data_IF_203002938294
#
_entry.id   IF_203002938294
#
_cell.length_a   1.000
_cell.length_b   1.000
_cell.length_c   1.000
_cell.angle_alpha   90.00
_cell.angle_beta   90.00
_cell.angle_gamma   90.00
#
_symmetry.space_group_name_H-M   'P 1'
#
loop_
_entity.id
_entity.type
_entity.pdbx_description
1 polymer ?
#
# COMPACT_ATOMS: atom_id res chain seq x y z
N UNK A 1 -23.19 -17.82 14.98
CA UNK A 1 -21.85 -17.44 14.28
C UNK A 1 -22.41 -18.47 12.94
N UNK A 2 -22.35 -17.45 11.62
CA UNK A 2 -22.38 -18.13 10.57
C UNK A 2 -21.23 -18.33 9.72
N UNK A 3 -21.26 -19.73 9.54
CA UNK A 3 -20.12 -20.42 8.83
C UNK A 3 -20.12 -19.19 7.14
N UNK A 4 -20.91 -18.82 6.58
CA UNK A 4 -21.01 -17.85 5.08
C UNK A 4 -20.33 -16.42 5.85
N UNK A 5 -20.10 -15.98 7.05
CA UNK A 5 -19.02 -14.85 7.30
C UNK A 5 -17.70 -15.18 7.01
N UNK A 6 -17.23 -16.35 7.85
CA UNK A 6 -16.03 -16.60 7.22
C UNK A 6 -15.19 -16.85 5.93
N UNK A 7 -16.43 -17.12 5.34
CA UNK A 7 -15.85 -17.40 3.74
C UNK A 7 -15.94 -16.09 2.82
N UNK A 8 -16.51 -15.00 3.52
CA UNK A 8 -16.03 -13.57 3.21
C UNK A 8 -15.26 -13.17 3.43
N UNK A 9 -14.69 -12.91 4.49
CA UNK A 9 -13.56 -12.25 4.96
C UNK A 9 -12.27 -12.93 4.22
N UNK A 10 -12.14 -14.53 4.40
CA UNK A 10 -10.76 -15.29 3.49
C UNK A 10 -11.24 -14.50 1.99
N UNK A 11 -11.96 -14.30 1.19
CA UNK A 11 -12.10 -13.55 0.06
C UNK A 11 -11.54 -12.68 -0.18
N UNK A 12 -11.90 -11.49 0.48
CA UNK A 12 -11.32 -10.28 0.95
C UNK A 12 -10.20 -10.44 1.36
N UNK A 13 -9.50 -11.03 1.83
CA UNK A 13 -8.11 -11.29 2.98
C UNK A 13 -7.17 -11.79 1.71
N UNK A 14 -7.72 -12.69 0.66
CA UNK A 14 -6.74 -12.83 -0.38
C UNK A 14 -6.59 -11.96 -1.70
N UNK A 15 -7.38 -11.55 -1.19
CA UNK A 15 -7.95 -9.98 -2.64
C UNK A 15 -7.26 -9.04 -1.85
N UNK A 16 -7.02 -8.75 -0.88
CA UNK A 16 -5.89 -7.80 -0.27
C UNK A 16 -4.53 -8.44 -0.15
N UNK A 17 -4.22 -9.59 -0.11
CA UNK A 17 -2.79 -10.24 -0.27
C UNK A 17 -2.10 -10.05 -2.07
N UNK A 18 -3.00 -10.12 -2.77
CA UNK A 18 -2.73 -9.71 -4.24
C UNK A 18 -2.45 -8.31 -4.28
N UNK A 19 -3.07 -7.73 -3.87
CA UNK A 19 -3.08 -5.52 -3.84
C UNK A 19 -2.10 -5.42 -3.21
N UNK A 20 -1.34 -6.09 -1.87
CA UNK A 20 -0.25 -5.33 -1.10
C UNK A 20 0.93 -6.20 -2.23
N UNK A 21 0.92 -7.27 -3.01
CA UNK A 21 1.99 -7.75 -4.09
C UNK A 21 2.18 -6.48 -5.04
N UNK A 22 1.13 -6.16 -5.51
CA UNK A 22 0.70 -5.22 -6.61
C UNK A 22 1.73 -4.05 -5.63
N UNK A 23 1.27 -3.50 -4.93
CA UNK A 23 1.32 -2.29 -4.56
C UNK A 23 3.33 -2.43 -4.26
N UNK A 24 3.29 -3.56 -3.44
CA UNK A 24 4.95 -3.80 -3.48
C UNK A 24 5.64 -3.56 -4.65
N UNK A 25 5.32 -3.65 -5.87
CA UNK A 25 6.15 -3.50 -7.40
C UNK A 25 5.79 -2.23 -7.82
N UNK A 26 4.84 -1.81 -7.28
CA UNK A 26 4.47 -0.44 -8.25
C UNK A 26 5.25 0.87 -6.92
N UNK A 27 5.32 0.16 -5.89
CA UNK A 27 5.53 1.28 -5.28
C UNK A 27 7.63 1.19 -5.39
N UNK A 28 7.91 0.40 -6.14
CA UNK A 28 9.41 -0.31 -5.92
C UNK A 28 9.84 0.57 -7.40
N UNK A 29 8.84 0.42 -8.34
CA UNK A 29 8.63 1.07 -9.77
C UNK A 29 8.97 3.07 -9.67
N UNK A 30 8.23 3.36 -8.43
CA UNK A 30 8.03 4.65 -8.21
C UNK A 30 9.30 5.54 -7.45
N UNK A 31 9.75 4.11 -6.24
CA UNK A 31 10.84 4.61 -5.69
C UNK A 31 12.48 4.73 -7.21
N UNK A 32 12.32 3.72 -8.05
CA UNK A 32 13.23 3.93 -9.21
C UNK A 32 13.10 5.16 -10.26
N UNK A 33 11.78 5.92 -10.15
CA UNK A 33 11.30 6.55 -11.20
C UNK A 33 11.56 8.00 -10.70
N UNK A 34 11.92 8.38 -9.52
CA UNK A 34 11.84 9.43 -8.54
C UNK A 34 13.36 9.88 -8.36
N UNK A 35 13.80 11.76 -8.63
CA UNK A 35 14.64 11.79 -7.87
C UNK A 35 14.79 12.37 -6.94
N UNK A 36 13.66 12.49 -5.99
CA UNK A 36 13.46 12.90 -4.85
C UNK A 36 13.70 12.24 -3.45
N UNK A 37 14.80 12.27 -3.04
CA UNK A 37 15.69 11.44 -2.50
C UNK A 37 14.66 10.80 -0.89
N UNK A 38 13.38 11.97 -0.46
CA UNK A 38 12.40 11.17 0.89
C UNK A 38 11.61 10.63 0.05
N UNK A 39 11.51 10.78 -1.25
CA UNK A 39 10.16 10.01 -1.47
C UNK A 39 10.70 8.64 -2.32
N UNK A 40 12.13 8.84 -2.19
CA UNK A 40 12.47 7.51 -2.85
C UNK A 40 12.61 6.65 -1.86
N UNK A 41 13.42 6.79 -0.54
CA UNK A 41 13.48 6.51 0.29
C UNK A 41 12.18 5.95 1.24
N UNK A 42 11.16 6.73 0.95
CA UNK A 42 9.47 6.57 1.72
C UNK A 42 9.05 5.10 0.64
N UNK A 43 9.57 5.19 -0.91
CA UNK A 43 8.42 4.23 -1.56
C UNK A 43 9.67 3.08 -1.47
N UNK A 44 10.83 2.99 -1.29
CA UNK A 44 11.32 2.21 -1.11
C UNK A 44 11.03 1.20 0.38
N UNK A 45 10.48 2.07 1.23
CA UNK A 45 10.16 1.47 2.88
C UNK A 45 9.04 1.06 2.53
N UNK A 46 7.86 1.58 1.81
CA UNK A 46 6.46 1.31 1.59
C UNK A 46 6.40 -0.23 0.60
N UNK A 47 7.50 -0.46 -0.18
CA UNK A 47 7.60 -1.33 -0.94
C UNK A 47 8.09 -3.02 -0.28
N UNK A 48 8.63 -2.68 0.73
CA UNK A 48 9.26 -3.36 2.07
C UNK A 48 7.82 -4.24 2.53
N UNK A 49 7.39 -2.50 3.11
CA UNK A 49 6.14 -3.26 4.21
C UNK A 49 4.90 -4.17 3.88
N UNK A 50 4.60 -3.59 2.42
CA UNK A 50 3.47 -4.67 1.31
C UNK A 50 3.82 -5.77 1.32
N UNK A 51 5.59 -6.27 1.11
CA UNK A 51 5.74 -7.68 0.78
C UNK A 51 5.55 -8.16 2.46
N UNK A 52 5.97 -7.43 3.84
CA UNK A 52 5.73 -8.25 4.75
C UNK A 52 4.39 -7.91 5.38
N UNK A 53 3.20 -7.40 4.62
CA UNK A 53 1.64 -7.43 4.96
C UNK A 53 1.50 -8.54 4.02
N UNK A 54 1.94 -8.97 2.75
CA UNK A 54 1.49 -10.03 2.12
C UNK A 54 2.34 -11.26 2.68
N UNK A 55 3.06 -11.73 3.46
CA UNK A 55 3.43 -12.50 4.39
C UNK A 55 2.53 -12.82 5.74
N UNK A 56 2.45 -11.61 6.39
CA UNK A 56 1.58 -11.38 7.24
C UNK A 56 0.07 -11.76 6.96
N UNK A 57 -0.35 -11.61 5.60
CA UNK A 57 -1.82 -12.53 5.17
C UNK A 57 -1.91 -13.08 4.65
N UNK A 58 -0.38 -14.05 4.05
CA UNK A 58 -0.67 -15.70 4.21
C UNK A 58 -0.54 -16.10 5.07
N UNK A 59 -0.20 -16.10 6.43
CA UNK A 59 -0.29 -16.30 7.48
C UNK A 59 -1.59 -16.64 8.01
N UNK A 60 -2.41 -15.37 7.85
CA UNK A 60 -3.43 -15.60 8.18
C UNK A 60 -4.30 -16.22 7.92
N UNK A 61 -4.60 -16.25 6.57
CA UNK A 61 -5.14 -17.38 5.71
C UNK A 61 -4.95 -18.70 5.89
N UNK A 62 -3.66 -19.07 6.30
CA UNK A 62 -2.97 -20.28 6.93
C UNK A 62 -4.29 -20.65 7.95
N UNK A 63 -3.91 -19.85 8.80
CA UNK A 63 -4.44 -20.20 10.36
C UNK A 63 -6.26 -20.05 10.11
N UNK A 64 -6.55 -19.08 8.90
CA UNK A 64 -7.91 -19.77 8.35
C UNK A 64 -8.29 -20.58 7.99
N UNK A 65 -7.49 -21.81 7.68
CA UNK A 65 -7.46 -23.12 6.63
C UNK A 65 -7.05 -23.23 5.59
N UNK A 66 -7.14 -22.20 5.17
CA UNK A 66 -6.39 -21.74 3.14
C UNK A 66 -5.57 -22.15 3.41
N UNK A 67 -4.98 -22.98 2.24
CA UNK A 67 -3.47 -23.29 1.15
C UNK A 67 -3.05 -21.90 1.66
N UNK A 68 -1.81 -22.20 1.45
CA UNK A 68 -0.73 -21.31 1.69
C UNK A 68 -0.56 -20.91 0.03
N UNK A 69 -0.77 -19.78 -0.51
CA UNK A 69 -0.54 -19.23 -1.97
C UNK A 69 0.90 -18.94 -2.09
N UNK A 70 1.82 -19.40 -2.63
CA UNK A 70 2.96 -19.21 -2.66
C UNK A 70 3.24 -17.62 -3.13
N UNK A 71 4.25 -17.10 -2.16
CA UNK A 71 4.60 -15.90 -2.09
C UNK A 71 5.28 -16.04 -3.88
N UNK A 72 5.24 -14.95 -4.35
CA UNK A 72 5.63 -14.78 -6.16
C UNK A 72 7.02 -14.75 -5.71
N UNK A 73 7.54 -15.74 -6.55
CA UNK A 73 8.89 -15.92 -6.94
C UNK A 73 9.22 -14.79 -7.39
N UNK A 74 10.32 -14.62 -6.96
CA UNK A 74 11.16 -13.06 -7.60
C UNK A 74 10.97 -13.51 -8.96
N UNK A 75 10.08 -13.05 -10.07
CA UNK A 75 10.30 -13.53 -10.89
C UNK A 75 11.20 -12.43 -12.12
N UNK A 76 12.35 -13.15 -12.18
CA UNK A 76 13.18 -12.48 -12.25
C UNK A 76 12.76 -11.38 -13.35
N UNK A 77 12.57 -10.68 -13.79
CA UNK A 77 12.31 -9.02 -14.29
C UNK A 77 13.43 -8.94 -15.51
N UNK A 78 13.14 -8.75 -16.76
CA UNK A 78 14.02 -8.87 -17.69
C UNK A 78 14.86 -7.24 -17.55
N UNK A 79 15.81 -7.14 -17.98
CA UNK A 79 17.11 -6.51 -18.39
C UNK A 79 16.03 -4.77 -17.89
N UNK A 80 16.44 -4.40 -16.97
CA UNK A 80 15.68 -2.61 -16.87
C UNK A 80 15.63 -1.84 -18.30
N UNK A 81 14.98 -1.68 -19.07
CA UNK A 81 14.73 -0.40 -19.68
C UNK A 81 14.43 1.07 -18.91
N UNK A 82 15.29 1.66 -19.68
CA UNK A 82 15.17 2.95 -19.05
C UNK A 82 13.82 3.43 -18.71
N UNK A 83 13.40 3.95 -17.81
CA UNK A 83 12.34 4.51 -16.99
C UNK A 83 12.41 5.67 -17.32
N UNK A 84 11.47 6.89 -17.67
CA UNK A 84 11.06 7.91 -17.87
C UNK A 84 11.18 8.41 -16.23
N UNK A 85 11.88 9.40 -15.95
CA UNK A 85 12.23 10.26 -14.47
C UNK A 85 11.06 10.85 -14.12
N UNK A 86 10.38 10.54 -13.11
CA UNK A 86 8.60 11.18 -12.84
C UNK A 86 8.91 12.26 -12.28
N UNK A 87 8.11 13.22 -12.84
CA UNK A 87 8.01 14.76 -12.17
C UNK A 87 7.35 14.55 -11.06
N UNK A 88 7.84 16.01 -10.25
CA UNK A 88 7.19 16.55 -9.05
C UNK A 88 5.74 16.46 -8.71
N UNK A 89 5.17 16.42 -10.06
CA UNK A 89 3.64 16.67 -10.02
C UNK A 89 2.90 15.55 -10.02
N UNK A 90 3.63 14.35 -10.66
CA UNK A 90 2.87 13.21 -10.77
C UNK A 90 2.90 12.57 -9.35
N UNK A 91 4.78 12.65 -8.64
CA UNK A 91 4.65 12.33 -7.91
C UNK A 91 3.70 12.75 -6.41
N UNK A 92 3.37 13.98 -6.78
CA UNK A 92 2.54 14.52 -5.53
C UNK A 92 0.80 13.63 -5.46
N UNK A 93 0.30 13.70 -7.15
CA UNK A 93 -0.63 13.23 -7.38
C UNK A 93 -0.58 12.03 -6.99
N UNK A 94 0.17 10.92 -7.27
CA UNK A 94 0.41 9.70 -6.72
C UNK A 94 0.40 9.43 -5.50
N UNK A 95 0.76 10.28 -4.50
CA UNK A 95 1.03 10.29 -2.83
C UNK A 95 -0.47 10.22 -2.61
N UNK A 96 -1.57 11.21 -3.26
CA UNK A 96 -2.96 11.79 -3.07
C UNK A 96 -3.73 10.22 -3.16
N UNK A 97 -3.16 9.57 -4.58
CA UNK A 97 -4.20 8.62 -4.69
C UNK A 97 -3.94 7.34 -3.72
N UNK A 98 -2.72 6.86 -3.38
CA UNK A 98 -2.28 6.38 -2.40
C UNK A 98 -2.77 6.15 -1.27
N UNK A 99 -3.32 7.90 -0.56
CA UNK A 99 -3.82 7.85 1.08
C UNK A 99 -5.00 7.10 1.14
N UNK A 100 -5.73 6.80 -0.33
CA UNK A 100 -7.32 6.70 0.03
C UNK A 100 -6.98 4.65 0.08
N UNK A 101 -5.78 4.12 -0.58
CA UNK A 101 -5.03 3.22 -0.63
C UNK A 101 -5.04 2.39 0.95
N UNK A 102 -3.91 3.22 1.45
CA UNK A 102 -4.23 3.17 3.07
C UNK A 102 -5.20 2.82 3.94
N UNK A 103 -5.75 3.86 3.61
CA UNK A 103 -7.44 3.94 4.53
C UNK A 103 -7.91 3.11 4.05
N UNK A 104 -8.12 2.34 3.04
CA UNK A 104 -9.33 1.49 2.54
C UNK A 104 -8.89 0.40 2.89
N UNK A 105 -7.26 -0.01 3.00
CA UNK A 105 -6.94 -1.40 3.59
C UNK A 105 -7.34 -1.37 5.26
N UNK A 106 -6.75 0.04 6.09
CA UNK A 106 -6.80 -0.32 7.25
C UNK A 106 -8.43 -0.43 7.56
N UNK A 107 -9.86 0.23 7.20
CA UNK A 107 -11.02 0.36 7.26
C UNK A 107 -11.02 -1.47 7.41
N UNK A 108 -10.67 -2.50 6.15
CA UNK A 108 -10.81 -3.63 5.39
C UNK A 108 -10.24 -4.46 6.97
N UNK A 109 -8.81 -4.59 7.28
CA UNK A 109 -8.14 -5.05 7.72
C UNK A 109 -8.93 -5.15 9.70
N UNK A 110 -9.59 -3.63 10.05
CA UNK A 110 -10.05 -3.65 11.33
C UNK A 110 -11.37 -4.40 11.11
N UNK A 111 -12.35 -4.41 10.42
CA UNK A 111 -13.59 -4.67 9.97
C UNK A 111 -13.21 -6.32 9.93
N UNK A 112 -12.19 -7.29 9.65
CA UNK A 112 -11.82 -8.75 9.59
C UNK A 112 -11.87 -8.75 10.74
N UNK A 113 -10.53 -8.39 11.74
CA UNK A 113 -10.10 -8.28 12.67
C UNK A 113 -11.26 -8.19 13.87
N UNK A 114 -12.39 -7.45 13.91
CA UNK A 114 -13.46 -7.64 15.03
C UNK A 114 -14.43 -8.60 14.50
N UNK A 115 -14.23 -9.32 13.68
CA UNK A 115 -14.90 -11.01 13.55
C UNK A 115 -14.51 -11.73 13.50
N UNK A 116 -13.13 -11.49 13.90
CA UNK A 116 -12.22 -13.02 14.25
C UNK A 116 -12.53 -13.32 15.40
N UNK A 117 -12.99 -15.28 15.27
CA UNK A 117 -12.55 -15.44 16.63
C UNK A 117 -11.72 -15.91 17.44
N UNK A 118 -10.46 -16.36 16.49
CA UNK A 118 -9.17 -16.69 16.51
C UNK A 118 -8.44 -15.21 17.46
N UNK A 119 -7.84 -15.24 18.05
CA UNK A 119 -7.33 -14.23 18.88
C UNK A 119 -5.32 -13.92 17.89
N UNK A 120 -5.16 -14.64 17.98
CA UNK A 120 -3.67 -14.80 16.80
C UNK A 120 -4.22 -14.31 15.59
N UNK A 121 -4.91 -14.64 14.77
CA UNK A 121 -5.58 -13.72 13.55
C UNK A 121 -6.04 -12.56 13.61
N UNK A 122 -6.72 -12.07 14.90
CA UNK A 122 -7.27 -10.75 15.13
C UNK A 122 -5.92 -9.77 15.76
N UNK A 123 -4.80 -10.70 15.87
CA UNK A 123 -3.60 -9.70 16.59
C UNK A 123 -3.00 -9.36 15.65
N UNK A 124 -2.52 -10.29 14.72
CA UNK A 124 -2.01 -10.47 12.81
C UNK A 124 -2.79 -8.66 12.50
N UNK A 125 -3.47 -9.25 12.18
CA UNK A 125 -5.12 -7.85 11.50
C UNK A 125 -4.68 -6.63 12.47
N UNK A 126 -4.89 -6.79 13.91
CA UNK A 126 -5.05 -5.17 14.45
C UNK A 126 -3.02 -4.53 13.67
N UNK A 127 -2.08 -5.27 14.14
CA UNK A 127 -0.67 -5.02 13.56
C UNK A 127 -0.86 -5.00 12.08
N UNK A 128 -1.46 -5.02 11.23
CA UNK A 128 -1.42 -4.54 9.61
C UNK A 128 -2.61 -3.43 10.27
N UNK A 129 -3.41 -3.02 10.71
CA UNK A 129 -3.86 -1.27 10.69
C UNK A 129 -2.92 -0.48 11.42
N UNK A 130 -2.47 -0.88 12.58
CA UNK A 130 -1.37 -0.15 12.55
C UNK A 130 -0.55 0.44 11.72
N UNK A 131 0.32 -0.27 10.97
CA UNK A 131 1.35 -0.30 9.35
C UNK A 131 0.65 0.97 8.68
N UNK A 132 -1.06 0.53 8.32
CA UNK A 132 -1.49 1.43 7.38
C UNK A 132 -1.64 2.57 8.07
N UNK A 133 -1.80 2.93 9.33
CA UNK A 133 -2.14 4.05 9.96
C UNK A 133 -1.11 5.17 9.63
N UNK A 134 0.24 4.18 9.62
CA UNK A 134 1.73 4.91 10.15
C UNK A 134 2.05 5.09 8.61
N UNK A 135 1.73 4.37 7.79
CA UNK A 135 1.89 4.60 6.52
C UNK A 135 1.14 5.92 5.59
N UNK A 136 -0.52 5.97 6.29
CA UNK A 136 -0.73 7.08 6.16
C UNK A 136 -0.23 8.55 6.38
N UNK A 137 0.19 8.27 7.63
CA UNK A 137 0.25 9.61 8.37
C UNK A 137 1.67 10.28 7.89
N UNK A 138 2.59 8.99 7.44
CA UNK A 138 3.87 9.12 6.84
C UNK A 138 3.78 10.19 5.37
N UNK A 139 2.74 9.26 4.65
CA UNK A 139 2.30 9.90 3.20
C UNK A 139 1.41 11.67 3.28
N UNK A 140 1.28 11.48 4.18
CA UNK A 140 0.31 13.31 4.76
C UNK A 140 1.71 14.64 5.04
N UNK A 141 2.86 14.21 5.21
CA UNK A 141 3.73 14.44 5.82
C UNK A 141 4.66 15.02 4.45
N UNK A 142 4.55 13.86 4.05
CA UNK A 142 5.54 13.92 2.66
C UNK A 142 4.67 14.50 1.81
N UNK A 143 3.50 14.32 1.48
CA UNK A 143 2.43 15.51 0.93
C UNK A 143 2.55 17.20 0.97
N UNK A 144 3.10 16.96 2.52
CA UNK A 144 2.72 18.63 3.28
C UNK A 144 4.43 19.40 2.77
N UNK A 145 5.03 18.35 3.30
CA UNK A 145 6.42 18.76 2.57
C UNK A 145 7.18 19.17 1.09
N UNK A 146 6.30 18.43 0.15
CA UNK A 146 6.25 18.85 -1.42
C UNK A 146 5.31 20.19 -1.40
N UNK A 147 4.64 20.27 -0.55
CA UNK A 147 3.54 21.68 -0.84
C UNK A 147 4.59 22.76 -0.17
N UNK A 148 5.10 22.56 0.40
CA UNK A 148 6.24 23.71 1.48
C UNK A 148 7.38 24.15 0.31
N UNK A 149 7.91 22.82 0.06
CA UNK A 149 9.06 23.37 -1.29
C UNK A 149 8.40 23.12 -2.86
N UNK A 150 7.11 22.71 -3.06
CA UNK A 150 7.11 22.91 -4.55
C UNK A 150 5.25 23.73 -4.72
N UNK A 151 4.99 24.51 -3.81
CA UNK A 151 3.74 24.88 -3.45
C UNK A 151 3.37 26.14 -4.90
N UNK A 152 4.53 26.38 -5.32
CA UNK A 152 4.09 27.56 -6.80
C UNK A 152 3.56 26.64 -7.87
N UNK A 153 4.98 25.77 -7.82
CA UNK A 153 4.41 24.91 -9.25
C UNK A 153 3.71 24.02 -9.10
N UNK A 154 2.93 23.29 -7.51
CA UNK A 154 2.12 22.40 -7.22
C UNK A 154 0.69 23.11 -7.75
N UNK A 155 0.71 24.70 -7.75
CA UNK A 155 -0.47 25.83 -7.82
C UNK A 155 -0.57 26.00 -9.04
N UNK A 156 0.13 26.44 -9.99
CA UNK A 156 -0.36 26.76 -11.50
C UNK A 156 -0.90 26.77 -12.98
N UNK A 157 -1.85 25.17 -12.54
CA UNK A 157 -2.65 24.44 -13.09
C UNK A 157 -4.02 25.37 -13.30
N UNK A 158 -4.54 25.30 -11.49
CA UNK A 158 -6.17 25.93 -11.41
C UNK A 158 -6.20 27.07 -12.38
N UNK A 159 -5.41 27.58 -12.79
CA UNK A 159 -5.34 29.07 -13.72
C UNK A 159 -6.22 28.60 -14.91
N UNK A 160 -5.84 27.35 -15.39
CA UNK A 160 -5.89 27.48 -16.98
C UNK A 160 -7.22 26.87 -17.31
N UNK A 161 -8.01 26.75 -16.66
CA UNK A 161 -9.52 25.46 -16.83
C UNK A 161 -10.50 26.96 -17.44
N UNK A 162 -10.16 28.43 -17.05
CA UNK A 162 -11.15 29.10 -16.97
C UNK A 162 -10.72 30.19 -18.36
N UNK A 163 -10.66 29.69 -19.71
CA UNK A 163 -10.90 30.30 -20.82
C UNK A 163 -11.44 30.36 -22.01
#
# INVERSE_FOLDING_TARGET
FSLGSVSKDVEVLKKCQREELRLAEEYRKIAERTSHEIAKAFYTQQSNDCKKHCSILGKVLTLLGEAPRETVAEELLPARAAVAEMGIRELYSTLKDHLKIERDAEETYMRVAERASDQEVKNLLLGLVSDEKLHHKQMMMLIKNLEEEYGPILRDVSSVTNG
#
